data_IF_151143412041
#
_entry.id   IF_151143412041
#
_cell.length_a   1.000
_cell.length_b   1.000
_cell.length_c   1.000
_cell.angle_alpha   90.00
_cell.angle_beta   90.00
_cell.angle_gamma   90.00
#
_symmetry.space_group_name_H-M   'P 1'
#
loop_
_entity.id
_entity.type
_entity.pdbx_description
1 polymer ?
#
# COMPACT_ATOMS: atom_id res chain seq x y z
N UNK A 1 39.81 15.07 13.22
CA UNK A 1 39.70 16.15 12.44
C UNK A 1 40.87 15.97 10.60
N UNK A 2 39.59 15.38 9.53
CA UNK A 2 38.71 15.91 9.16
C UNK A 2 37.65 15.54 8.95
N UNK A 3 36.29 15.88 10.29
CA UNK A 3 35.28 15.68 10.31
C UNK A 3 34.25 15.97 8.89
N UNK A 4 35.08 17.17 7.99
CA UNK A 4 34.25 17.23 6.32
C UNK A 4 33.39 16.66 5.69
N UNK A 5 34.42 15.62 5.74
CA UNK A 5 33.75 14.31 4.68
C UNK A 5 32.53 13.55 5.15
N UNK A 6 32.39 13.51 6.37
CA UNK A 6 31.29 12.69 7.26
C UNK A 6 29.98 13.34 6.92
N UNK A 7 30.36 14.55 6.81
CA UNK A 7 29.07 15.75 6.88
C UNK A 7 28.63 15.83 5.85
N UNK A 8 29.33 15.54 4.76
CA UNK A 8 28.93 15.59 3.22
C UNK A 8 27.48 15.11 2.56
N UNK A 9 26.48 14.25 2.98
CA UNK A 9 25.84 13.61 2.28
C UNK A 9 24.83 12.69 3.20
N UNK A 10 24.54 13.41 4.92
CA UNK A 10 23.38 12.70 5.17
C UNK A 10 22.22 13.75 4.95
N UNK A 11 21.87 13.50 3.95
CA UNK A 11 20.80 14.26 3.23
C UNK A 11 19.21 13.66 3.71
N UNK A 12 18.88 14.35 4.47
CA UNK A 12 17.73 14.00 5.84
C UNK A 12 16.79 14.80 5.18
N UNK A 13 16.54 15.58 3.83
CA UNK A 13 15.67 16.77 3.12
C UNK A 13 13.98 15.89 3.29
N UNK A 14 13.03 16.19 3.82
CA UNK A 14 11.96 15.84 3.71
C UNK A 14 11.52 17.40 2.51
N UNK A 15 11.13 17.00 1.57
CA UNK A 15 9.50 17.54 0.82
C UNK A 15 8.56 17.29 1.09
N UNK A 16 7.18 18.04 1.61
CA UNK A 16 6.68 17.69 1.78
C UNK A 16 5.63 18.05 0.69
N UNK A 17 4.80 17.44 0.01
CA UNK A 17 3.77 17.74 -1.05
C UNK A 17 2.80 19.37 -1.20
N UNK A 18 2.63 20.11 -1.94
CA UNK A 18 1.91 21.12 -1.76
C UNK A 18 0.77 20.67 -1.19
N UNK A 19 -0.16 22.18 -0.58
CA UNK A 19 -1.36 21.52 -0.15
C UNK A 19 -2.30 21.03 -1.45
N UNK A 20 -2.12 21.80 -2.36
CA UNK A 20 -3.03 21.75 -3.46
C UNK A 20 -3.09 20.40 -4.15
N UNK A 21 -1.29 19.78 -3.91
CA UNK A 21 -1.43 18.30 -4.86
C UNK A 21 -2.48 17.51 -3.74
N UNK A 22 -2.22 17.51 -2.54
CA UNK A 22 -2.78 16.54 -1.25
C UNK A 22 -4.21 16.87 -1.70
N UNK A 23 -4.91 17.99 -1.94
CA UNK A 23 -6.40 18.15 -1.57
C UNK A 23 -7.07 16.87 -3.08
N UNK A 24 -5.97 17.16 -3.97
CA UNK A 24 -6.55 16.44 -5.44
C UNK A 24 -5.75 14.98 -5.04
N UNK A 25 -4.94 14.34 -4.71
CA UNK A 25 -4.41 12.73 -4.23
C UNK A 25 -5.19 12.03 -4.34
N UNK A 26 -5.74 10.92 -5.05
CA UNK A 26 -6.68 9.26 -4.62
C UNK A 26 -6.76 9.17 -2.99
N UNK A 27 -5.05 9.19 -2.42
CA UNK A 27 -4.89 8.74 -1.24
C UNK A 27 -4.39 10.15 -0.77
N UNK A 28 -4.69 10.63 0.71
CA UNK A 28 -3.68 12.00 1.24
C UNK A 28 -3.50 11.80 2.46
N UNK A 29 -4.32 10.54 3.18
CA UNK A 29 -3.79 10.61 4.28
C UNK A 29 -2.88 8.79 4.67
N UNK A 30 -3.09 8.53 5.85
CA UNK A 30 -2.38 7.15 6.16
C UNK A 30 -3.42 6.14 6.21
N UNK A 31 -4.46 6.60 6.31
CA UNK A 31 -6.24 5.65 6.98
C UNK A 31 -5.82 4.68 5.62
N UNK A 32 -5.43 4.80 4.73
CA UNK A 32 -5.36 2.73 3.61
C UNK A 32 -4.49 1.92 4.17
N UNK A 33 -2.85 2.81 5.16
CA UNK A 33 -2.18 1.77 5.71
C UNK A 33 -3.06 1.15 6.86
N UNK A 34 -3.29 2.04 7.55
CA UNK A 34 -3.96 1.39 9.05
C UNK A 34 -5.06 0.75 8.93
N UNK A 35 -5.88 0.66 7.79
CA UNK A 35 -7.31 -0.23 7.49
C UNK A 35 -6.22 -1.62 7.17
N UNK A 36 -5.43 -2.16 6.04
CA UNK A 36 -4.20 -2.46 5.56
C UNK A 36 -4.25 -3.82 6.81
N UNK A 37 -3.36 -3.06 7.50
CA UNK A 37 -2.98 -3.58 9.04
C UNK A 37 -3.83 -4.52 9.95
N UNK A 38 -4.98 -3.28 10.38
CA UNK A 38 -6.24 -4.03 10.89
C UNK A 38 -6.68 -5.61 10.14
N UNK A 39 -7.27 -5.78 9.18
CA UNK A 39 -7.13 -6.85 8.16
C UNK A 39 -7.00 -6.59 6.87
N UNK A 40 -5.89 -7.59 6.47
CA UNK A 40 -5.01 -7.60 5.04
C UNK A 40 -6.13 -8.15 4.39
N UNK A 41 -6.62 -9.30 4.93
CA UNK A 41 -7.43 -10.02 3.56
C UNK A 41 -8.58 -8.85 3.22
N UNK A 42 -9.13 -9.01 4.26
CA UNK A 42 -10.80 -7.69 4.26
C UNK A 42 -10.55 -6.67 3.29
N UNK A 43 -9.28 -5.65 3.35
CA UNK A 43 -8.77 -4.21 2.67
C UNK A 43 -8.87 -4.98 1.41
N UNK A 44 -8.05 -5.89 1.18
CA UNK A 44 -7.71 -6.00 -0.58
C UNK A 44 -9.14 -6.91 -0.62
N UNK A 45 -10.19 -7.78 -0.30
CA UNK A 45 -11.54 -7.97 -0.90
C UNK A 45 -12.13 -7.20 -1.33
N UNK A 46 -12.29 -5.73 -0.25
CA UNK A 46 -12.56 -4.45 -0.36
C UNK A 46 -12.60 -3.67 -1.85
N UNK A 47 -10.88 -4.10 -2.19
CA UNK A 47 -10.24 -3.36 -3.06
C UNK A 47 -10.73 -3.85 -4.52
N UNK A 48 -10.81 -5.50 -4.50
CA UNK A 48 -11.06 -6.86 -5.75
C UNK A 48 -12.92 -6.53 -5.68
N UNK A 49 -13.60 -6.02 -4.76
CA UNK A 49 -15.37 -5.84 -5.39
C UNK A 49 -15.45 -4.60 -6.12
N UNK A 50 -14.40 -3.71 -6.23
CA UNK A 50 -14.45 -2.57 -7.39
C UNK A 50 -14.72 -3.19 -8.23
N UNK A 51 -13.72 -4.47 -9.14
CA UNK A 51 -13.63 -4.78 -10.40
C UNK A 51 -14.68 -5.38 -10.82
N UNK A 52 -14.87 -5.13 -11.93
CA UNK A 52 -16.40 -6.08 -12.75
C UNK A 52 -15.61 -7.84 -12.73
N UNK A 53 -16.01 -8.40 -12.07
CA UNK A 53 -15.64 -10.04 -12.26
C UNK A 53 -17.00 -10.92 -12.97
N UNK A 54 -16.87 -11.77 -13.62
CA UNK A 54 -17.21 -12.72 -14.31
C UNK A 54 -18.19 -13.19 -13.37
N UNK A 55 -17.24 -14.18 -12.31
CA UNK A 55 -18.04 -14.89 -11.32
C UNK A 55 -17.10 -14.14 -9.85
N UNK A 56 -18.05 -14.08 -8.65
CA UNK A 56 -17.50 -14.02 -7.84
C UNK A 56 -16.42 -15.15 -7.36
N UNK A 57 -15.30 -14.67 -6.64
CA UNK A 57 -14.14 -15.35 -5.94
C UNK A 57 -14.83 -16.13 -4.33
N UNK A 58 -14.61 -17.71 -4.48
CA UNK A 58 -14.77 -17.95 -3.07
C UNK A 58 -13.91 -18.13 -1.98
N UNK A 59 -12.32 -17.48 -2.13
CA UNK A 59 -10.95 -17.25 -0.99
C UNK A 59 -10.54 -16.10 -1.70
N UNK A 60 -10.53 -15.58 -1.04
CA UNK A 60 -9.73 -14.28 -0.72
C UNK A 60 -8.08 -14.82 -0.90
N UNK A 61 -7.78 -15.12 -0.10
CA UNK A 61 -6.02 -15.82 -0.81
C UNK A 61 -6.17 -17.63 -0.02
N UNK A 62 -5.25 -18.34 -0.94
CA UNK A 62 -5.27 -19.42 -0.44
C UNK A 62 -3.41 -19.55 -0.66
N UNK A 63 -2.96 -19.81 0.37
CA UNK A 63 -1.09 -20.18 0.67
C UNK A 63 -0.71 -21.20 1.02
N UNK A 64 -0.15 -21.60 0.24
CA UNK A 64 1.02 -22.76 0.77
C UNK A 64 2.14 -22.56 0.11
N UNK A 65 3.44 -21.95 1.01
CA UNK A 65 4.27 -21.64 0.33
C UNK A 65 5.32 -22.13 0.19
N UNK A 66 5.98 -21.97 -1.47
CA UNK A 66 6.17 -20.27 -1.73
C UNK A 66 5.23 -20.02 -2.83
N UNK A 67 3.50 -20.68 -2.67
CA UNK A 67 3.13 -20.40 -3.53
C UNK A 67 1.41 -20.04 -3.19
N UNK A 68 1.07 -18.67 -3.94
CA UNK A 68 0.07 -18.17 -3.39
C UNK A 68 -1.18 -17.91 -4.36
N UNK A 69 -2.03 -17.82 -4.11
CA UNK A 69 -3.29 -17.94 -5.27
C UNK A 69 -4.57 -16.59 -4.56
N UNK A 70 -4.22 -15.68 -4.95
CA UNK A 70 -5.18 -14.34 -4.94
C UNK A 70 -7.13 -14.86 -5.49
N UNK A 71 -8.12 -14.45 -4.93
CA UNK A 71 -9.39 -14.82 -5.35
C UNK A 71 -9.85 -15.61 -6.02
N UNK A 72 -9.66 -16.99 -5.39
CA UNK A 72 -9.77 -18.24 -5.91
C UNK A 72 -11.14 -18.39 -6.03
N UNK A 73 -11.13 -18.70 -8.11
CA UNK A 73 -13.08 -19.05 -8.44
C UNK A 73 -13.35 -17.88 -8.92
N UNK A 74 -13.07 -16.47 -9.18
CA UNK A 74 -13.18 -15.52 -9.47
C UNK A 74 -12.34 -15.51 -11.15
#
# INVERSE_FOLDING_TARGET
MNETIDHLLQEKRVFAPSADFKTQANVNDDTPYQEAEKDRLAYWENWAKQLDWFEPWTKTLEWEPPYSKWFVGG
#
